data_IF_945570475543
#
_entry.id   IF_945570475543
#
_cell.length_a   1.000
_cell.length_b   1.000
_cell.length_c   1.000
_cell.angle_alpha   90.00
_cell.angle_beta   90.00
_cell.angle_gamma   90.00
#
_symmetry.space_group_name_H-M   'P 1'
#
loop_
_entity.id
_entity.type
_entity.pdbx_description
1 polymer ?
#
# COMPACT_ATOMS: atom_id res chain seq x y z
N UNK A 1 8.12 45.61 -5.56
CA UNK A 1 9.42 44.57 -5.55
C UNK A 1 9.20 43.02 -4.95
N UNK A 2 8.96 42.37 -5.95
CA UNK A 2 8.49 41.31 -5.26
C UNK A 2 10.21 39.83 -5.15
N UNK A 3 10.17 39.85 -3.99
CA UNK A 3 11.61 38.60 -3.95
C UNK A 3 11.10 37.51 -4.36
N UNK A 4 11.44 37.48 -5.85
CA UNK A 4 11.42 35.99 -6.35
C UNK A 4 11.84 35.13 -5.75
N UNK A 5 11.50 34.72 -4.80
CA UNK A 5 12.23 33.30 -3.89
C UNK A 5 12.38 32.14 -4.93
N UNK A 6 13.74 31.59 -4.76
CA UNK A 6 14.41 31.05 -5.51
C UNK A 6 13.80 29.50 -5.48
N UNK A 7 13.20 29.14 -5.93
CA UNK A 7 12.63 27.68 -5.98
C UNK A 7 13.73 26.75 -6.05
N UNK A 8 13.95 25.71 -4.85
CA UNK A 8 14.66 25.00 -4.96
C UNK A 8 14.08 23.89 -5.77
N UNK A 9 14.56 23.68 -6.87
CA UNK A 9 14.17 22.63 -7.88
C UNK A 9 14.94 21.50 -7.56
N UNK A 10 14.48 20.61 -6.22
CA UNK A 10 15.05 19.44 -6.41
C UNK A 10 14.85 18.42 -7.56
N UNK A 11 16.50 18.48 -8.69
CA UNK A 11 16.04 18.30 -9.63
C UNK A 11 16.46 16.68 -9.48
N UNK A 12 15.96 16.09 -10.28
CA UNK A 12 15.58 14.89 -11.03
C UNK A 12 16.66 13.47 -10.69
N UNK A 13 16.21 12.68 -9.48
CA UNK A 13 16.41 11.33 -9.32
C UNK A 13 17.05 11.06 -11.03
N UNK A 14 17.53 10.27 -11.79
CA UNK A 14 17.86 9.86 -13.12
C UNK A 14 16.56 9.41 -13.53
N UNK A 15 15.71 9.98 -14.75
CA UNK A 15 15.19 9.41 -15.83
C UNK A 15 15.05 7.76 -16.10
N UNK A 16 13.38 6.96 -15.30
CA UNK A 16 13.40 5.65 -15.22
C UNK A 16 14.32 4.81 -16.19
N UNK A 17 15.40 3.91 -15.59
CA UNK A 17 15.74 3.05 -16.78
C UNK A 17 16.88 2.70 -15.89
N UNK A 18 17.80 3.41 -15.21
CA UNK A 18 18.88 3.52 -14.62
C UNK A 18 18.86 2.85 -13.17
N UNK A 19 19.53 1.93 -13.08
CA UNK A 19 20.07 1.06 -11.79
C UNK A 19 20.29 2.46 -10.72
N UNK A 20 19.70 2.19 -9.61
CA UNK A 20 20.54 3.05 -8.26
C UNK A 20 21.66 3.03 -8.04
N UNK A 21 22.66 3.90 -8.16
CA UNK A 21 24.05 3.86 -8.03
C UNK A 21 24.20 3.42 -6.07
N UNK A 22 24.91 2.69 -6.17
CA UNK A 22 25.20 3.02 -4.61
C UNK A 22 25.74 4.10 -3.67
N UNK A 23 26.10 4.77 -4.35
CA UNK A 23 26.15 6.12 -4.14
C UNK A 23 25.27 7.40 -4.01
N UNK A 24 24.70 8.18 -3.11
CA UNK A 24 23.46 9.13 -3.73
C UNK A 24 24.26 10.24 -4.40
N UNK A 25 22.99 10.97 -5.45
CA UNK A 25 23.46 12.12 -6.29
C UNK A 25 23.72 13.31 -4.60
N UNK A 26 24.81 13.89 -5.61
CA UNK A 26 25.13 14.89 -4.47
C UNK A 26 24.42 15.85 -3.75
N UNK A 27 23.55 16.32 -4.86
CA UNK A 27 22.18 17.10 -4.15
C UNK A 27 21.23 16.23 -3.52
N UNK A 28 20.96 15.27 -3.60
CA UNK A 28 20.64 14.43 -2.48
C UNK A 28 20.97 14.15 -1.63
N UNK A 29 22.42 13.84 -1.20
CA UNK A 29 23.09 13.99 -0.13
C UNK A 29 22.71 15.29 0.69
N UNK A 30 23.25 16.25 0.29
CA UNK A 30 23.02 17.25 0.79
C UNK A 30 21.61 17.62 1.24
N UNK A 31 20.42 17.57 0.90
CA UNK A 31 19.32 17.29 1.07
C UNK A 31 18.67 16.49 1.95
N UNK A 32 19.76 15.14 2.41
CA UNK A 32 19.15 14.50 3.29
C UNK A 32 19.88 15.09 4.82
N UNK A 33 21.13 15.63 4.27
CA UNK A 33 22.49 15.77 5.62
C UNK A 33 21.77 17.17 5.67
N UNK A 34 20.79 17.89 4.94
CA UNK A 34 20.13 19.17 5.61
C UNK A 34 18.68 18.79 6.29
N UNK A 35 18.61 17.48 6.80
CA UNK A 35 17.27 17.11 7.70
C UNK A 35 16.19 17.20 6.61
N UNK A 36 16.12 17.67 5.63
CA UNK A 36 14.37 17.82 4.75
C UNK A 36 13.59 16.32 5.31
N UNK A 37 14.06 15.20 4.97
CA UNK A 37 13.59 14.41 5.57
C UNK A 37 11.89 14.33 6.98
N UNK A 38 13.03 14.60 8.11
CA UNK A 38 12.98 14.84 9.17
C UNK A 38 12.22 16.32 9.19
N UNK A 39 12.34 17.28 8.58
CA UNK A 39 11.54 18.39 8.85
C UNK A 39 10.30 17.90 7.76
N UNK A 40 10.00 17.40 6.60
CA UNK A 40 9.08 17.14 6.29
C UNK A 40 8.06 16.63 7.14
N UNK A 41 8.62 15.27 7.59
CA UNK A 41 7.95 14.31 8.45
C UNK A 41 7.50 15.21 9.96
N UNK A 42 7.93 16.00 10.22
CA UNK A 42 7.58 17.17 11.11
C UNK A 42 6.44 17.86 10.92
N UNK A 43 6.51 18.71 9.62
CA UNK A 43 5.04 19.60 8.97
C UNK A 43 3.99 19.00 9.16
N UNK A 44 4.34 17.45 8.35
CA UNK A 44 2.70 16.45 8.43
C UNK A 44 3.00 16.34 9.98
N UNK A 45 3.49 16.10 10.63
CA UNK A 45 2.78 16.10 11.97
C UNK A 45 2.22 17.05 12.50
N UNK A 46 2.39 18.43 12.16
CA UNK A 46 2.00 19.89 13.04
C UNK A 46 0.66 19.59 11.77
N UNK A 47 0.72 19.76 11.13
CA UNK A 47 -0.34 19.69 10.09
C UNK A 47 -1.40 18.72 10.32
N UNK A 48 -1.50 17.49 10.83
CA UNK A 48 -1.80 16.82 11.63
C UNK A 48 -2.76 17.42 13.15
N UNK A 49 -1.93 17.72 13.58
CA UNK A 49 -2.15 18.08 14.93
C UNK A 49 -3.68 19.75 15.08
N UNK A 50 -2.51 20.51 13.91
CA UNK A 50 -3.37 21.66 13.90
C UNK A 50 -3.68 21.81 11.91
N UNK A 51 -4.75 21.60 11.58
CA UNK A 51 -4.60 21.77 10.01
C UNK A 51 -4.71 22.91 9.38
N UNK A 52 -5.17 24.15 10.52
CA UNK A 52 -5.03 25.36 9.80
C UNK A 52 -4.22 26.19 10.39
N UNK A 53 -3.18 25.72 10.96
CA UNK A 53 -2.13 26.47 10.84
C UNK A 53 -1.33 27.00 9.91
N UNK A 54 -0.59 27.82 9.71
CA UNK A 54 0.79 27.98 8.66
C UNK A 54 0.89 26.92 7.84
N UNK A 55 1.90 26.33 9.01
CA UNK A 55 3.03 24.89 8.81
C UNK A 55 2.17 24.12 7.46
N UNK A 56 0.79 23.87 8.15
CA UNK A 56 0.17 23.49 7.10
C UNK A 56 -0.38 23.75 5.44
N UNK A 57 -0.39 24.83 5.62
CA UNK A 57 -0.72 25.50 4.14
C UNK A 57 0.80 25.64 3.61
N UNK A 58 2.06 25.77 3.92
CA UNK A 58 3.32 25.62 3.54
C UNK A 58 3.33 23.99 2.90
N UNK A 59 3.04 23.64 3.94
CA UNK A 59 3.10 21.88 3.54
C UNK A 59 1.85 21.54 2.27
N UNK A 60 1.03 21.80 2.21
CA UNK A 60 0.21 22.00 1.39
C UNK A 60 0.37 22.68 -0.11
N UNK A 61 0.81 23.70 -0.29
CA UNK A 61 1.99 24.17 -1.38
C UNK A 61 2.84 23.02 -1.58
N UNK A 62 3.79 22.79 -0.59
CA UNK A 62 4.70 21.67 -1.08
C UNK A 62 4.03 20.55 -2.09
N UNK A 63 3.01 19.82 -1.52
CA UNK A 63 2.47 18.60 -1.92
C UNK A 63 1.70 18.92 -2.93
N UNK A 64 1.38 19.76 -3.57
CA UNK A 64 0.74 20.27 -4.47
C UNK A 64 1.86 20.29 -5.86
N UNK A 65 2.98 20.62 -5.43
CA UNK A 65 4.17 20.22 -6.13
C UNK A 65 4.79 19.51 -6.90
N UNK A 66 4.54 19.25 -8.45
CA UNK A 66 4.45 17.81 -8.69
C UNK A 66 5.73 17.49 -9.26
N UNK A 67 6.63 18.49 -8.71
CA UNK A 67 8.44 18.27 -9.30
C UNK A 67 8.67 17.20 -7.82
N UNK A 68 8.22 17.88 -6.75
CA UNK A 68 8.47 17.23 -5.40
C UNK A 68 8.17 16.05 -5.10
N UNK A 69 7.20 15.27 -6.25
CA UNK A 69 6.66 13.97 -6.31
C UNK A 69 7.99 13.01 -6.80
N UNK A 70 8.69 12.93 -8.09
CA UNK A 70 9.36 12.76 -8.52
C UNK A 70 10.35 12.79 -8.00
N UNK A 71 10.67 13.21 -7.07
CA UNK A 71 12.47 13.35 -5.99
C UNK A 71 12.16 12.42 -4.80
N UNK A 72 10.87 12.28 -4.37
CA UNK A 72 10.52 11.90 -3.17
C UNK A 72 10.58 10.55 -2.80
N UNK A 73 11.00 9.54 -3.67
CA UNK A 73 11.42 7.79 -4.09
C UNK A 73 13.00 7.59 -3.91
N UNK A 74 13.65 8.74 -4.30
CA UNK A 74 14.91 9.32 -4.89
C UNK A 74 15.35 9.38 -3.31
N UNK A 75 14.82 9.97 -2.67
CA UNK A 75 14.88 10.33 -0.86
C UNK A 75 15.14 9.09 -0.04
N UNK A 76 13.83 8.86 -0.36
CA UNK A 76 13.39 7.56 0.62
C UNK A 76 14.25 6.41 0.13
N UNK A 77 14.85 6.24 -0.79
CA UNK A 77 16.10 5.17 -0.97
C UNK A 77 17.04 4.98 -0.72
N UNK A 78 17.84 6.50 -0.53
CA UNK A 78 19.07 6.88 0.29
C UNK A 78 19.23 7.34 1.91
N UNK A 79 17.82 7.43 2.11
CA UNK A 79 17.81 8.26 3.34
C UNK A 79 17.98 6.84 4.58
N UNK A 80 17.86 7.58 5.69
CA UNK A 80 17.99 6.76 6.83
C UNK A 80 16.84 5.82 6.97
N UNK A 81 16.88 4.31 7.52
CA UNK A 81 15.50 4.15 7.22
C UNK A 81 14.65 4.34 8.22
N UNK A 82 14.74 4.64 9.63
CA UNK A 82 13.66 5.41 10.34
C UNK A 82 13.17 6.30 10.50
N UNK A 83 13.80 7.69 9.10
CA UNK A 83 13.42 8.51 9.40
C UNK A 83 12.32 8.59 7.85
N UNK A 84 12.71 7.52 6.61
CA UNK A 84 12.00 7.21 5.88
C UNK A 84 10.69 6.93 6.76
N UNK A 85 10.70 5.48 7.14
CA UNK A 85 9.75 4.70 7.63
C UNK A 85 8.99 5.94 8.31
N UNK A 86 9.24 6.86 9.46
CA UNK A 86 8.68 7.95 9.94
C UNK A 86 7.88 8.65 8.88
N UNK A 87 8.18 9.20 7.67
CA UNK A 87 7.62 9.76 7.08
C UNK A 87 6.62 9.04 6.48
N UNK A 88 6.70 7.71 5.95
CA UNK A 88 5.75 6.95 5.58
C UNK A 88 4.44 6.92 6.39
N UNK A 89 4.63 6.47 7.50
CA UNK A 89 3.93 6.32 8.58
C UNK A 89 2.91 7.54 8.61
N UNK A 90 3.75 8.55 9.09
CA UNK A 90 3.17 9.87 9.55
C UNK A 90 2.18 10.51 8.32
N UNK A 91 2.69 9.96 6.90
CA UNK A 91 1.03 10.57 5.62
C UNK A 91 0.37 9.03 5.84
N UNK A 92 0.79 8.08 6.66
CA UNK A 92 -0.54 7.20 6.18
C UNK A 92 -0.74 7.32 7.39
N UNK A 93 -0.81 8.06 8.47
CA UNK A 93 -1.84 8.57 9.32
C UNK A 93 -2.72 9.19 9.51
N UNK A 94 -1.81 10.49 8.73
CA UNK A 94 -2.90 11.65 7.94
C UNK A 94 -4.19 11.06 7.08
N UNK A 95 -3.88 10.43 6.11
CA UNK A 95 -4.81 10.15 5.40
C UNK A 95 -6.32 9.32 5.66
N UNK A 96 -5.52 8.74 6.81
CA UNK A 96 -7.08 7.33 7.48
C UNK A 96 -7.66 8.64 8.54
N UNK A 97 -6.93 9.77 9.36
CA UNK A 97 -7.63 10.29 10.69
C UNK A 97 -8.12 11.75 10.15
N UNK A 98 -7.32 12.36 8.35
CA UNK A 98 -7.41 13.69 8.33
C UNK A 98 -7.89 13.46 7.07
N UNK A 99 -7.01 13.00 5.89
CA UNK A 99 -7.48 13.25 4.16
C UNK A 99 -8.83 12.73 3.87
N UNK A 100 -8.93 11.13 4.12
CA UNK A 100 -10.44 10.47 3.63
C UNK A 100 -11.27 11.27 4.66
N UNK A 101 -11.68 11.37 5.77
CA UNK A 101 -12.99 11.83 6.79
C UNK A 101 -13.35 13.28 6.09
N UNK A 102 -12.30 14.13 5.65
CA UNK A 102 -12.45 15.34 5.44
C UNK A 102 -12.91 15.51 3.63
N UNK A 103 -12.47 14.60 2.99
CA UNK A 103 -12.54 14.29 1.31
C UNK A 103 -14.09 14.02 1.27
N UNK A 104 -14.10 12.87 1.92
CA UNK A 104 -15.81 12.37 2.31
C UNK A 104 -16.75 13.16 2.69
N UNK A 105 -16.33 14.21 4.03
CA UNK A 105 -17.43 15.03 4.06
C UNK A 105 -17.58 16.75 3.52
N UNK A 106 -16.93 16.57 2.63
CA UNK A 106 -16.63 17.85 1.88
C UNK A 106 -17.37 17.20 0.45
N UNK A 107 -17.72 16.04 -0.13
CA UNK A 107 -18.45 15.60 -0.78
C UNK A 107 -20.18 15.97 -0.69
N UNK A 108 -20.31 15.45 0.62
CA UNK A 108 -21.83 15.55 0.67
C UNK A 108 -21.88 17.28 1.14
N UNK A 109 -20.88 17.63 1.32
CA UNK A 109 -21.38 19.16 2.01
C UNK A 109 -21.37 20.14 0.64
N UNK A 110 -21.40 19.95 -0.25
CA UNK A 110 -21.32 20.90 -1.81
C UNK A 110 -20.20 21.67 -1.70
N UNK A 111 -20.82 22.83 -2.69
CA UNK A 111 -19.71 23.77 -2.90
C UNK A 111 -19.60 24.57 -1.49
N UNK A 112 -20.46 24.96 -0.29
CA UNK A 112 -20.84 25.51 0.93
C UNK A 112 -19.07 25.98 1.52
N UNK A 113 -18.31 24.39 0.95
CA UNK A 113 -16.98 24.01 1.79
C UNK A 113 -15.59 24.01 0.92
N UNK A 114 -15.83 24.36 -0.34
CA UNK A 114 -14.50 24.48 -1.41
C UNK A 114 -13.68 25.40 -1.45
N UNK A 115 -12.60 25.27 -0.64
CA UNK A 115 -11.63 26.16 -0.53
C UNK A 115 -11.13 26.90 0.73
N UNK A 116 -11.91 25.54 1.98
CA UNK A 116 -11.47 25.70 3.39
C UNK A 116 -9.63 25.19 3.17
N UNK A 117 -8.90 25.32 4.11
CA UNK A 117 -7.45 25.36 4.12
C UNK A 117 -7.16 24.21 4.34
N UNK A 118 -8.23 23.67 5.23
CA UNK A 118 -8.41 22.09 5.66
C UNK A 118 -8.60 21.07 4.39
N UNK A 119 -9.25 21.35 3.52
CA UNK A 119 -9.89 20.32 2.41
C UNK A 119 -9.19 20.23 1.21
N UNK A 120 -8.43 21.33 1.48
CA UNK A 120 -7.37 21.66 -0.22
C UNK A 120 -6.08 21.07 0.83
N UNK A 121 -5.69 21.04 2.36
CA UNK A 121 -4.54 20.24 2.23
C UNK A 121 -4.64 18.24 2.28
N UNK A 122 -6.44 18.30 3.07
CA UNK A 122 -6.91 17.09 2.67
C UNK A 122 -6.77 16.24 1.52
N UNK A 123 -6.93 17.19 0.21
CA UNK A 123 -7.18 16.61 -1.26
C UNK A 123 -5.85 16.69 -1.40
N UNK A 124 -4.65 17.84 -1.32
CA UNK A 124 -3.22 17.58 -1.31
C UNK A 124 -2.38 16.29 -1.39
N UNK A 125 -2.97 15.87 0.43
CA UNK A 125 -2.52 14.60 0.68
C UNK A 125 -2.72 13.52 -0.13
N UNK A 126 -3.84 12.91 -0.19
CA UNK A 126 -4.51 12.32 -0.75
C UNK A 126 -4.32 12.09 -2.54
N UNK A 127 -4.12 12.93 -3.02
CA UNK A 127 -3.04 13.52 -4.48
C UNK A 127 -1.69 12.69 -4.78
N UNK A 128 -0.92 13.71 -3.11
CA UNK A 128 0.41 13.01 -3.23
C UNK A 128 0.68 11.42 -3.06
N UNK A 129 -0.01 11.27 -2.36
CA UNK A 129 0.38 9.88 -2.14
C UNK A 129 -0.05 8.86 -3.12
N UNK A 130 -1.16 9.37 -3.87
CA UNK A 130 -1.59 8.18 -5.24
C UNK A 130 -0.61 9.07 -6.43
N UNK A 131 -0.14 9.93 -6.60
CA UNK A 131 0.74 10.39 -7.56
C UNK A 131 2.17 10.06 -7.13
N UNK A 132 2.52 9.41 -5.47
CA UNK A 132 3.65 8.94 -5.51
C UNK A 132 3.80 7.39 -5.54
N UNK A 133 2.44 6.58 -5.71
CA UNK A 133 2.35 4.91 -5.75
C UNK A 133 2.20 4.82 -6.99
N UNK A 134 1.62 5.83 -7.93
CA UNK A 134 1.67 5.78 -9.93
C UNK A 134 2.84 5.83 -10.27
N UNK A 135 3.42 6.48 -9.71
CA UNK A 135 4.79 6.88 -10.25
C UNK A 135 6.10 5.87 -10.03
N UNK A 136 5.62 5.09 -9.27
CA UNK A 136 6.12 3.31 -9.22
C UNK A 136 5.08 2.35 -9.35
N UNK A 137 4.62 2.56 -10.51
CA UNK A 137 3.37 1.27 -10.88
C UNK A 137 4.65 0.47 -11.77
N UNK A 138 4.05 -0.96 -11.19
CA UNK A 138 4.78 -1.73 -11.50
C UNK A 138 5.78 -2.21 -13.13
N UNK A 139 5.03 -1.86 -14.59
CA UNK A 139 5.38 -1.43 -15.43
C UNK A 139 7.04 -0.64 -15.69
N UNK A 140 6.99 0.40 -14.41
CA UNK A 140 7.75 1.55 -14.79
C UNK A 140 9.35 1.16 -13.88
N UNK A 141 8.84 -0.28 -12.60
CA UNK A 141 10.33 -0.40 -11.96
C UNK A 141 10.63 -1.38 -13.01
N UNK A 142 10.00 -2.27 -13.76
CA UNK A 142 10.86 -3.28 -15.31
C UNK A 142 11.62 -1.95 -16.01
N UNK A 143 11.79 -0.83 -15.92
CA UNK A 143 12.33 0.37 -16.86
C UNK A 143 13.75 -0.45 -17.78
N UNK A 144 13.62 -0.48 -18.84
CA UNK A 144 14.34 -0.42 -20.10
C UNK A 144 15.78 -1.95 -20.71
N UNK A 145 15.00 -2.69 -21.63
CA UNK A 145 15.94 -3.53 -21.87
C UNK A 145 15.90 -5.05 -21.21
N UNK A 146 15.47 -5.93 -22.12
CA UNK A 146 14.96 -7.10 -22.16
C UNK A 146 16.44 -8.29 -21.46
N UNK A 147 16.89 -7.53 -20.45
CA UNK A 147 18.38 -7.92 -20.25
C UNK A 147 18.15 -8.99 -18.85
N UNK A 148 18.24 -10.01 -18.49
CA UNK A 148 17.61 -10.97 -17.63
C UNK A 148 18.74 -10.40 -16.30
N UNK A 149 18.23 -9.61 -15.45
CA UNK A 149 19.16 -9.82 -14.65
C UNK A 149 19.26 -10.88 -13.37
N UNK A 150 20.31 -11.54 -13.98
CA UNK A 150 20.51 -12.35 -13.23
C UNK A 150 20.53 -12.48 -11.58
N UNK A 151 20.58 -13.14 -11.02
CA UNK A 151 20.49 -12.75 -9.29
C UNK A 151 21.94 -12.28 -8.74
N UNK A 152 22.34 -11.16 -8.88
CA UNK A 152 22.91 -9.95 -8.79
C UNK A 152 22.31 -9.35 -7.58
N UNK A 153 23.30 -9.49 -6.25
CA UNK A 153 22.47 -9.02 -4.99
C UNK A 153 22.13 -7.41 -5.37
N UNK A 154 20.70 -7.00 -4.95
CA UNK A 154 20.13 -5.50 -5.05
C UNK A 154 20.59 -4.84 -4.61
N UNK A 155 21.41 -3.66 -5.02
CA UNK A 155 22.34 -2.33 -4.21
C UNK A 155 21.28 -2.38 -2.99
N UNK A 156 22.18 -1.69 -1.73
CA UNK A 156 22.00 -1.13 -0.48
C UNK A 156 20.15 -0.31 -1.03
N UNK A 157 20.52 0.49 -2.00
CA UNK A 157 19.50 1.26 -2.20
C UNK A 157 17.80 1.20 -2.96
N UNK A 158 17.98 -0.02 -3.49
CA UNK A 158 17.27 -0.66 -4.19
C UNK A 158 16.36 -1.51 -2.94
N UNK A 159 16.96 -2.44 -1.85
CA UNK A 159 16.33 -2.66 -0.99
C UNK A 159 15.61 -1.81 -0.13
N UNK A 160 16.43 -0.51 0.14
CA UNK A 160 15.79 0.46 0.93
C UNK A 160 14.27 1.00 0.09
N UNK A 161 14.74 1.29 -0.80
CA UNK A 161 13.44 1.85 -1.83
C UNK A 161 11.91 0.52 -1.62
N UNK A 162 12.56 -0.89 -1.94
CA UNK A 162 11.60 -2.02 -1.66
C UNK A 162 10.92 -1.79 -0.31
N UNK A 163 11.50 -1.77 0.78
CA UNK A 163 11.24 -1.31 2.14
C UNK A 163 10.05 -0.20 2.55
N UNK A 164 10.63 0.49 1.50
CA UNK A 164 9.85 1.86 1.99
C UNK A 164 8.50 1.42 0.81
N UNK A 165 8.95 1.20 0.28
CA UNK A 165 7.61 0.91 -1.14
C UNK A 165 6.78 -0.15 -0.46
N UNK A 166 6.96 -1.07 0.10
CA UNK A 166 5.91 -1.86 0.77
C UNK A 166 5.43 -1.30 2.03
N UNK A 167 6.06 -0.62 2.87
CA UNK A 167 5.92 0.44 4.03
C UNK A 167 4.46 1.06 3.28
N UNK A 168 4.75 1.82 2.65
CA UNK A 168 3.93 2.86 1.35
C UNK A 168 2.35 2.56 1.11
N UNK A 169 2.62 1.19 0.66
CA UNK A 169 1.84 -0.03 0.12
C UNK A 169 0.58 -0.61 1.28
N UNK A 170 1.18 -0.53 2.44
CA UNK A 170 0.51 -1.10 3.65
C UNK A 170 -0.14 -0.23 4.64
N UNK A 171 0.64 1.13 4.66
CA UNK A 171 0.36 2.62 4.98
C UNK A 171 -1.03 3.75 4.51
N UNK A 172 -0.62 3.37 3.35
CA UNK A 172 -1.37 4.41 2.12
C UNK A 172 -2.66 3.79 1.30
N UNK A 173 -2.34 2.36 0.91
CA UNK A 173 -3.22 1.82 -0.21
C UNK A 173 -4.68 1.73 0.59
N UNK A 174 -4.59 1.52 1.93
CA UNK A 174 -6.00 0.73 2.43
C UNK A 174 -7.00 2.47 2.78
N UNK A 175 -6.47 3.44 3.26
CA UNK A 175 -7.09 4.77 3.18
C UNK A 175 -7.68 5.36 1.84
N UNK A 176 -6.46 5.19 0.98
CA UNK A 176 -6.81 5.11 -0.54
C UNK A 176 -8.24 4.94 -1.45
N UNK A 177 -7.99 3.42 -1.08
CA UNK A 177 -8.78 2.46 -1.47
C UNK A 177 -11.02 2.53 -0.71
N UNK A 178 -10.20 3.04 0.31
CA UNK A 178 -11.52 3.55 1.15
C UNK A 178 -12.33 4.43 0.83
N UNK A 179 -11.33 5.52 0.27
CA UNK A 179 -11.96 6.75 -0.54
C UNK A 179 -12.20 6.52 -1.88
N UNK A 180 -12.27 5.72 -2.59
CA UNK A 180 -12.32 5.29 -3.87
C UNK A 180 -14.00 4.58 -3.83
N UNK A 181 -13.68 3.60 -2.67
CA UNK A 181 -15.44 2.85 -2.14
C UNK A 181 -16.18 3.69 -2.09
N UNK A 182 -15.83 4.70 -0.76
CA UNK A 182 -17.36 5.07 -0.21
C UNK A 182 -17.39 7.02 -1.03
N UNK A 183 -16.34 7.13 -1.82
CA UNK A 183 -16.39 8.71 -1.94
C UNK A 183 -16.93 8.17 -3.78
N UNK A 184 -17.13 7.46 -4.53
CA UNK A 184 -17.62 6.88 -5.93
C UNK A 184 -18.95 7.24 -5.56
N UNK A 185 -20.08 6.80 -4.80
CA UNK A 185 -21.03 6.42 -4.86
C UNK A 185 -21.34 8.25 -3.89
N UNK A 186 -20.85 8.60 -3.03
CA UNK A 186 -21.19 10.04 -2.80
C UNK A 186 -20.91 11.22 -3.62
N UNK A 187 -19.78 11.15 -4.67
CA UNK A 187 -19.79 11.32 -5.86
C UNK A 187 -20.87 11.55 -6.44
N UNK A 188 -21.29 10.73 -6.91
CA UNK A 188 -22.31 10.14 -7.75
C UNK A 188 -23.79 11.10 -7.48
N UNK A 189 -23.75 10.83 -6.15
CA UNK A 189 -24.96 11.40 -5.67
C UNK A 189 -25.27 13.07 -5.16
N UNK A 190 -23.66 13.34 -5.57
CA UNK A 190 -23.30 14.92 -5.17
C UNK A 190 -23.61 15.79 -6.42
N UNK A 191 -23.05 14.68 -7.49
CA UNK A 191 -23.50 15.17 -9.15
C UNK A 191 -24.44 15.77 -9.54
N UNK A 192 -25.82 14.07 -9.01
CA UNK A 192 -26.88 13.97 -9.29
C UNK A 192 -27.97 15.05 -8.49
N UNK A 193 -27.30 15.80 -7.33
CA UNK A 193 -27.97 16.59 -6.55
C UNK A 193 -27.72 18.29 -7.35
N UNK A 194 -26.60 18.46 -8.21
CA UNK A 194 -26.39 19.46 -8.52
C UNK A 194 -25.02 20.36 -7.73
N UNK A 195 -24.20 19.50 -7.02
CA UNK A 195 -23.05 20.09 -6.22
C UNK A 195 -22.04 19.11 -6.14
N UNK A 196 -20.72 19.63 -6.19
CA UNK A 196 -19.86 18.59 -5.64
C UNK A 196 -18.03 19.31 -5.09
N UNK A 197 -17.62 19.30 -4.46
CA UNK A 197 -16.33 20.35 -4.17
C UNK A 197 -15.52 19.75 -5.30
N UNK A 198 -14.76 20.55 -6.19
CA UNK A 198 -14.09 20.02 -7.01
C UNK A 198 -12.53 19.41 -6.55
N UNK A 199 -12.36 19.67 -5.50
CA UNK A 199 -11.25 19.11 -4.89
C UNK A 199 -11.46 17.72 -4.29
N UNK A 200 -12.24 17.55 -3.58
CA UNK A 200 -12.98 16.40 -3.42
C UNK A 200 -13.18 15.33 -4.78
N UNK A 201 -13.35 16.17 -5.57
CA UNK A 201 -13.88 15.31 -6.91
C UNK A 201 -12.61 14.71 -7.78
N UNK A 202 -11.51 15.85 -7.70
CA UNK A 202 -10.02 15.50 -8.28
C UNK A 202 -9.49 14.45 -7.44
N UNK A 203 -9.37 14.67 -6.31
CA UNK A 203 -8.79 13.46 -5.40
C UNK A 203 -9.40 12.07 -5.70
N UNK A 204 -10.67 11.84 -5.01
CA UNK A 204 -11.52 10.92 -5.44
C UNK A 204 -10.96 10.28 -7.03
N UNK A 205 -11.19 11.03 -8.41
CA UNK A 205 -10.49 10.50 -9.06
C UNK A 205 -9.22 10.19 -9.91
N UNK A 206 -8.39 10.94 -8.71
CA UNK A 206 -7.19 10.32 -8.66
C UNK A 206 -6.48 8.95 -8.25
N UNK A 207 -7.49 8.94 -7.31
CA UNK A 207 -7.47 7.37 -6.03
C UNK A 207 -8.19 6.43 -7.19
N UNK A 208 -9.17 6.81 -8.16
CA UNK A 208 -9.82 5.88 -8.36
C UNK A 208 -9.07 5.24 -10.09
N UNK A 209 -7.94 6.28 -10.72
CA UNK A 209 -7.36 5.80 -11.78
C UNK A 209 -6.01 4.77 -11.25
N UNK A 210 -5.60 5.05 -9.79
CA UNK A 210 -4.30 4.36 -9.31
C UNK A 210 -4.27 2.99 -8.30
N UNK A 211 -5.54 3.21 -7.64
CA UNK A 211 -6.00 2.21 -6.54
C UNK A 211 -6.57 0.19 -7.43
N UNK A 212 -6.64 0.85 -8.33
CA UNK A 212 -6.62 -0.51 -9.46
C UNK A 212 -5.67 -1.14 -9.72
N UNK A 213 -4.97 -0.18 -10.62
CA UNK A 213 -3.06 -0.88 -10.70
C UNK A 213 -2.52 -1.66 -9.78
N UNK A 214 -3.14 -1.76 -8.93
CA UNK A 214 -2.56 -2.45 -7.43
C UNK A 214 -2.83 -3.79 -7.15
N UNK A 215 -4.10 -3.74 -8.14
CA UNK A 215 -4.64 -5.07 -7.68
C UNK A 215 -3.81 -6.26 -7.93
N UNK A 216 -3.66 -6.60 -9.17
CA UNK A 216 -2.85 -7.41 -9.60
C UNK A 216 -1.43 -7.82 -8.72
N UNK A 217 -0.62 -7.06 -8.47
CA UNK A 217 0.37 -6.95 -7.60
C UNK A 217 0.04 -7.45 -6.10
N UNK A 218 -0.87 -7.65 -5.65
CA UNK A 218 -1.30 -7.69 -4.46
C UNK A 218 -2.25 -9.22 -4.15
N UNK A 219 -2.83 -9.37 -5.49
CA UNK A 219 -3.26 -10.61 -5.82
C UNK A 219 -2.35 -11.79 -6.18
N UNK A 220 -1.28 -11.32 -6.58
CA UNK A 220 -0.03 -12.50 -6.51
C UNK A 220 0.64 -12.30 -5.61
N UNK A 221 0.93 -11.55 -4.77
CA UNK A 221 1.55 -11.67 -3.59
C UNK A 221 0.64 -12.37 -2.21
N UNK A 222 -0.42 -12.74 -2.61
CA UNK A 222 -1.82 -13.31 -1.61
C UNK A 222 -1.60 -14.75 -2.42
N UNK A 223 -1.00 -15.40 -3.27
CA UNK A 223 -0.49 -16.94 -3.80
C UNK A 223 -1.36 -17.10 -5.20
N UNK A 224 -1.61 -16.10 -5.59
CA UNK A 224 -2.13 -16.18 -7.35
C UNK A 224 -1.33 -17.00 -7.83
N UNK A 225 0.02 -16.97 -8.25
CA UNK A 225 0.90 -17.07 -8.88
C UNK A 225 2.58 -17.55 -8.46
N UNK A 226 2.54 -18.18 -7.40
CA UNK A 226 3.61 -18.24 -6.70
C UNK A 226 3.09 -19.90 -6.08
N UNK A 227 1.81 -20.35 -6.01
CA UNK A 227 1.79 -21.50 -5.70
C UNK A 227 2.05 -22.46 -7.13
N UNK A 228 1.87 -21.97 -8.66
CA UNK A 228 2.45 -22.65 -9.37
C UNK A 228 4.14 -23.12 -9.44
N UNK A 229 4.59 -22.44 -9.13
CA UNK A 229 6.11 -22.52 -9.26
C UNK A 229 6.83 -23.32 -8.01
N UNK A 230 6.01 -23.06 -6.76
CA UNK A 230 6.09 -23.57 -5.69
C UNK A 230 5.96 -25.09 -5.94
N UNK A 231 4.81 -25.28 -6.43
CA UNK A 231 4.01 -26.81 -6.40
C UNK A 231 4.97 -27.70 -7.63
N UNK A 232 5.52 -26.96 -8.78
CA UNK A 232 6.89 -27.79 -9.51
C UNK A 232 8.29 -28.01 -8.79
N UNK A 233 8.41 -26.95 -7.66
CA UNK A 233 9.49 -27.06 -7.04
C UNK A 233 9.57 -28.08 -6.09
N UNK A 234 8.25 -28.25 -5.52
CA UNK A 234 8.09 -29.15 -4.04
C UNK A 234 7.67 -30.56 -4.90
N UNK A 235 7.09 -30.93 -5.57
CA UNK A 235 7.19 -31.75 -6.56
C UNK A 235 8.54 -32.48 -6.96
N UNK A 236 9.62 -31.27 -6.97
CA UNK A 236 10.89 -32.34 -6.58
C UNK A 236 11.67 -32.42 -5.59
N UNK A 237 11.17 -31.94 -4.11
CA UNK A 237 11.89 -32.20 -2.76
C UNK A 237 10.66 -32.00 -1.97
N UNK A 238 10.86 -33.65 -1.29
CA UNK A 238 9.42 -34.55 -0.83
C UNK A 238 10.31 -34.78 0.44
N UNK A 239 10.62 -33.57 1.69
CA UNK A 239 10.78 -33.87 2.72
C UNK A 239 11.18 -32.92 3.70
N UNK A 240 10.61 -32.24 4.25
CA UNK A 240 10.69 -31.39 5.56
C UNK A 240 10.36 -29.81 5.07
N UNK A 241 8.95 -29.75 5.65
CA UNK A 241 8.66 -27.94 5.31
C UNK A 241 9.50 -27.17 5.79
N UNK A 242 10.66 -26.40 5.41
CA UNK A 242 11.57 -25.82 5.69
C UNK A 242 10.55 -24.33 6.66
N UNK A 243 11.66 -23.83 7.37
CA UNK A 243 11.04 -22.27 8.40
C UNK A 243 10.71 -21.73 7.30
N UNK A 244 11.49 -21.39 6.16
CA UNK A 244 10.91 -20.53 4.88
C UNK A 244 9.85 -20.62 4.20
N UNK A 245 9.55 -21.93 4.24
CA UNK A 245 8.42 -21.78 3.45
C UNK A 245 6.56 -21.37 4.89
N UNK A 246 6.80 -22.00 5.92
CA UNK A 246 5.84 -21.12 6.97
C UNK A 246 6.01 -19.64 7.11
N UNK A 247 7.57 -19.09 7.02
CA UNK A 247 7.32 -17.64 6.61
C UNK A 247 6.63 -16.84 5.22
N UNK A 248 7.24 -17.43 4.19
CA UNK A 248 6.29 -17.23 3.39
C UNK A 248 5.00 -17.62 2.73
N UNK A 249 4.03 -18.72 3.56
CA UNK A 249 2.52 -18.94 3.81
C UNK A 249 1.89 -17.73 4.86
N UNK A 250 3.33 -17.25 5.80
CA UNK A 250 2.47 -15.65 6.85
C UNK A 250 2.46 -14.97 6.19
N UNK A 251 3.42 -14.86 5.03
CA UNK A 251 3.47 -13.58 4.30
C UNK A 251 2.07 -13.75 3.45
N UNK A 252 2.05 -14.48 2.87
CA UNK A 252 1.11 -14.62 1.45
C UNK A 252 -0.63 -14.51 2.21
N UNK A 253 -0.40 -15.11 3.72
CA UNK A 253 -1.80 -14.93 4.27
C UNK A 253 -2.24 -13.16 4.76
N UNK A 254 -0.81 -12.45 5.07
CA UNK A 254 -1.01 -11.13 5.61
C UNK A 254 -1.24 -10.38 4.26
N UNK A 255 -0.82 -10.59 2.95
CA UNK A 255 -1.25 -9.51 1.94
C UNK A 255 -2.93 -10.09 1.35
N UNK A 256 -2.90 -11.16 1.36
CA UNK A 256 -4.30 -11.79 1.19
C UNK A 256 -5.58 -10.84 2.09
N UNK A 257 -5.17 -10.65 3.28
CA UNK A 257 -5.79 -9.65 4.43
C UNK A 257 -6.01 -8.59 3.83
N UNK A 258 -4.54 -8.15 3.64
CA UNK A 258 -4.22 -6.57 2.99
C UNK A 258 -5.18 -6.04 1.79
N UNK A 259 -5.86 -7.59 0.93
CA UNK A 259 -6.17 -6.94 -0.53
C UNK A 259 -7.79 -7.27 -0.17
N UNK A 260 -8.24 -8.22 0.67
CA UNK A 260 -9.41 -8.61 0.68
C UNK A 260 -10.23 -7.38 1.96
N UNK A 261 -9.64 -6.98 2.90
CA UNK A 261 -10.47 -6.30 4.00
C UNK A 261 -9.84 -5.16 4.15
N UNK A 262 -8.34 -4.62 4.03
CA UNK A 262 -8.33 -3.43 4.56
C UNK A 262 -8.57 -2.66 3.23
N UNK A 263 -7.88 -3.19 1.71
CA UNK A 263 -8.21 -2.77 0.90
C UNK A 263 -9.64 -2.81 0.58
N UNK A 264 -10.70 -3.74 0.38
CA UNK A 264 -11.72 -4.03 0.19
C UNK A 264 -12.13 -4.03 -1.05
N UNK A 265 -11.29 -4.58 -1.80
CA UNK A 265 -11.17 -5.05 -3.33
C UNK A 265 -12.06 -5.35 -4.14
N UNK A 266 -13.22 -6.11 -3.84
CA UNK A 266 -14.29 -6.95 -3.78
C UNK A 266 -15.33 -5.89 -3.73
N UNK A 267 -15.94 -4.62 -2.39
CA UNK A 267 -16.29 -3.86 -2.59
C UNK A 267 -16.03 -2.65 -3.58
N UNK A 268 -14.82 -2.08 -3.87
CA UNK A 268 -14.36 -1.39 -4.62
C UNK A 268 -14.51 -1.29 -5.78
N UNK A 269 -14.36 -2.56 -6.15
CA UNK A 269 -14.43 -2.80 -7.84
C UNK A 269 -15.48 -2.97 -8.08
N UNK A 270 -16.68 -3.16 -7.48
CA UNK A 270 -18.26 -3.33 -7.18
C UNK A 270 -18.38 -1.67 -7.34
N UNK A 271 -17.76 -0.52 -6.72
CA UNK A 271 -18.10 0.42 -6.64
C UNK A 271 -18.07 1.47 -7.94
N UNK A 272 -16.81 1.43 -8.56
CA UNK A 272 -16.04 1.14 -9.45
C UNK A 272 -17.02 1.05 -10.82
N UNK A 273 -17.48 -0.09 -11.11
CA UNK A 273 -18.16 -0.68 -12.22
C UNK A 273 -19.94 -0.33 -12.00
N UNK A 274 -20.06 -0.13 -10.86
CA UNK A 274 -21.78 0.77 -10.71
C UNK A 274 -21.58 2.45 -11.07
N UNK A 275 -19.67 2.97 -10.92
CA UNK A 275 -20.20 4.42 -11.15
C UNK A 275 -19.78 4.29 -12.46
N UNK A 276 -19.10 4.16 -13.47
CA UNK A 276 -18.82 4.06 -14.45
C UNK A 276 -19.91 3.34 -15.48
N UNK A 277 -20.90 2.41 -15.21
CA UNK A 277 -21.71 2.03 -15.84
C UNK A 277 -22.71 3.34 -15.56
N UNK A 278 -22.98 4.17 -14.75
CA UNK A 278 -23.66 5.24 -14.54
C UNK A 278 -23.19 6.48 -15.08
N UNK A 279 -22.37 6.75 -15.40
CA UNK A 279 -21.49 7.83 -16.07
C UNK A 279 -21.75 7.51 -17.92
N UNK A 280 -21.61 6.27 -18.06
CA UNK A 280 -21.91 5.92 -19.69
C UNK A 280 -22.69 6.22 -19.69
N UNK A 281 -23.95 5.73 -19.05
CA UNK A 281 -25.33 6.29 -19.57
C UNK A 281 -25.93 7.78 -19.21
N UNK A 282 -25.55 8.22 -18.22
CA UNK A 282 -25.73 9.96 -18.32
C UNK A 282 -24.93 10.87 -18.96
N UNK A 283 -23.93 10.45 -19.33
CA UNK A 283 -22.82 11.37 -20.14
C UNK A 283 -22.29 11.57 -21.13
N UNK A 284 -22.94 10.56 -21.69
CA UNK A 284 -22.57 9.34 -23.14
C UNK A 284 -20.86 9.42 -23.71
N UNK A 285 -20.25 9.50 -22.16
CA UNK A 285 -18.64 9.52 -22.15
C UNK A 285 -18.11 7.93 -21.75
N UNK A 286 -17.63 7.29 -22.51
CA UNK A 286 -17.41 5.63 -22.36
C UNK A 286 -15.79 5.89 -22.12
N UNK A 287 -15.73 4.87 -21.04
CA UNK A 287 -14.76 4.54 -20.51
C UNK A 287 -13.07 4.74 -21.84
N UNK A 288 -12.40 5.27 -21.27
CA UNK A 288 -10.96 4.73 -22.05
C UNK A 288 -10.93 3.12 -21.90
N UNK A 289 -10.39 2.74 -22.95
CA UNK A 289 -9.12 1.51 -23.04
C UNK A 289 -9.10 1.07 -22.19
N UNK A 290 -7.70 2.40 -21.48
CA UNK A 290 -7.16 2.18 -20.34
C UNK A 290 -7.86 1.52 -19.05
N UNK A 291 -8.99 2.43 -19.03
CA UNK A 291 -9.85 2.35 -17.28
C UNK A 291 -10.52 1.14 -17.63
N UNK A 292 -10.93 0.55 -18.85
CA UNK A 292 -11.80 -0.94 -18.61
C UNK A 292 -10.81 -2.14 -18.79
N UNK A 293 -9.33 -2.01 -18.80
CA UNK A 293 -8.31 -2.95 -19.38
C UNK A 293 -7.80 -3.16 -17.25
N UNK A 294 -8.04 -2.03 -16.36
CA UNK A 294 -7.17 -1.83 -15.44
C UNK A 294 -8.13 -2.27 -14.26
N UNK A 295 -9.57 -2.35 -14.76
CA UNK A 295 -10.90 -2.44 -14.09
C UNK A 295 -11.07 -4.52 -13.89
N UNK A 296 -10.76 -4.59 -15.45
CA UNK A 296 -11.08 -6.55 -15.66
C UNK A 296 -9.88 -6.58 -15.54
N UNK A 297 -8.65 -6.33 -15.45
CA UNK A 297 -7.10 -6.76 -14.99
C UNK A 297 -7.74 -7.44 -13.34
N UNK A 298 -8.07 -6.01 -12.72
CA UNK A 298 -8.16 -6.12 -11.35
C UNK A 298 -9.42 -7.03 -10.82
N UNK A 299 -10.53 -7.50 -11.60
CA UNK A 299 -11.54 -7.95 -11.46
C UNK A 299 -10.98 -9.72 -11.50
N UNK A 300 -10.08 -9.85 -12.44
CA UNK A 300 -9.99 -11.26 -12.87
C UNK A 300 -8.25 -11.93 -11.69
N UNK A 301 -7.69 -10.51 -11.65
CA UNK A 301 -6.50 -11.24 -10.56
C UNK A 301 -7.30 -11.48 -9.13
N UNK A 302 -7.75 -10.42 -8.32
CA UNK A 302 -8.58 -10.86 -7.38
C UNK A 302 -9.43 -12.04 -6.95
N UNK A 303 -10.31 -12.61 -8.41
CA UNK A 303 -10.88 -13.61 -8.40
C UNK A 303 -9.98 -14.69 -8.39
N UNK A 304 -8.67 -14.66 -9.43
CA UNK A 304 -7.66 -15.49 -9.35
C UNK A 304 -7.25 -15.79 -8.07
N UNK A 305 -7.05 -14.96 -7.15
CA UNK A 305 -6.69 -15.00 -5.80
C UNK A 305 -7.65 -15.61 -4.63
N UNK A 306 -8.63 -14.97 -4.75
CA UNK A 306 -9.62 -15.08 -3.70
C UNK A 306 -10.58 -16.08 -4.52
N UNK A 307 -11.11 -16.99 -4.87
CA UNK A 307 -12.05 -17.44 -5.67
C UNK A 307 -13.41 -17.18 -4.76
N UNK A 308 -13.49 -17.76 -4.26
CA UNK A 308 -14.75 -18.30 -3.38
C UNK A 308 -15.64 -16.81 -2.83
N UNK A 309 -14.92 -15.55 -2.83
CA UNK A 309 -15.51 -14.14 -2.05
C UNK A 309 -15.92 -13.49 -3.15
N UNK A 310 -15.60 -13.56 -4.57
CA UNK A 310 -15.80 -12.80 -5.31
C UNK A 310 -17.43 -13.14 -6.10
N UNK A 311 -17.46 -14.65 -6.07
CA UNK A 311 -18.47 -15.60 -6.79
C UNK A 311 -20.07 -14.80 -6.04
N UNK A 312 -20.48 -14.43 -4.96
CA UNK A 312 -21.34 -14.07 -4.39
C UNK A 312 -21.92 -12.60 -5.29
N UNK A 313 -21.09 -11.99 -5.58
CA UNK A 313 -21.12 -10.65 -6.22
C UNK A 313 -21.18 -10.14 -7.61
N UNK A 314 -19.90 -11.53 -8.37
CA UNK A 314 -20.07 -11.19 -9.51
C UNK A 314 -21.30 -11.98 -10.69
N UNK A 315 -21.64 -12.71 -9.96
CA UNK A 315 -22.90 -13.74 -10.35
C UNK A 315 -24.51 -13.17 -10.58
N UNK A 316 -24.35 -11.70 -10.15
CA UNK A 316 -25.61 -11.15 -9.69
C UNK A 316 -25.77 -9.72 -11.12
N UNK A 317 -24.57 -8.87 -11.14
CA UNK A 317 -23.69 -7.26 -11.66
C UNK A 317 -23.22 -7.77 -12.99
N UNK A 318 -22.20 -8.52 -13.23
CA UNK A 318 -21.61 -8.17 -14.56
C UNK A 318 -22.24 -9.32 -16.02
N UNK A 319 -23.51 -9.25 -15.45
CA UNK A 319 -23.71 -10.25 -16.90
C UNK A 319 -24.77 -9.83 -17.87
N UNK A 320 -24.63 -8.10 -17.03
CA UNK A 320 -25.55 -6.89 -17.77
C UNK A 320 -25.34 -5.83 -19.06
N UNK A 321 -23.70 -5.64 -18.99
CA UNK A 321 -23.22 -4.31 -19.87
C UNK A 321 -21.80 -4.12 -19.66
N UNK A 322 -20.71 -4.60 -20.78
CA UNK A 322 -19.93 -4.53 -20.91
C UNK A 322 -19.66 -5.09 -23.09
N UNK A 323 -19.70 -3.89 -23.92
CA UNK A 323 -19.55 -3.99 -25.16
C UNK A 323 -18.39 -3.67 -26.01
N UNK A 324 -17.54 -4.72 -25.75
CA UNK A 324 -16.47 -5.07 -26.62
C UNK A 324 -15.12 -6.31 -26.94
N UNK A 325 -15.08 -6.53 -27.75
CA UNK A 325 -14.55 -8.30 -28.28
C UNK A 325 -13.56 -8.56 -27.55
N UNK A 326 -12.13 -8.34 -27.03
CA UNK A 326 -11.34 -8.95 -26.33
C UNK A 326 -11.85 -8.75 -25.08
N UNK A 327 -12.30 -7.96 -24.00
CA UNK A 327 -12.97 -7.66 -22.56
C UNK A 327 -13.79 -8.64 -22.36
N UNK A 328 -14.65 -8.84 -23.77
CA UNK A 328 -15.92 -10.04 -23.31
C UNK A 328 -15.45 -11.29 -23.04
N UNK A 329 -13.79 -11.98 -24.00
CA UNK A 329 -13.49 -13.33 -23.34
C UNK A 329 -13.18 -13.39 -21.87
N UNK A 330 -12.65 -12.20 -21.36
CA UNK A 330 -12.07 -11.89 -20.45
C UNK A 330 -13.24 -12.64 -19.17
N UNK A 331 -14.52 -11.21 -19.56
CA UNK A 331 -15.49 -11.50 -18.73
C UNK A 331 -16.47 -12.75 -18.55
N UNK A 332 -16.03 -13.26 -19.82
CA UNK A 332 -17.07 -14.53 -20.57
C UNK A 332 -16.37 -15.62 -19.70
N UNK A 333 -15.30 -15.36 -19.60
CA UNK A 333 -14.46 -16.46 -18.94
C UNK A 333 -15.00 -16.21 -17.26
N UNK A 334 -14.55 -15.48 -16.73
CA UNK A 334 -14.46 -14.72 -15.12
C UNK A 334 -16.36 -15.62 -15.15
N UNK A 335 -17.38 -14.87 -15.79
CA UNK A 335 -18.76 -15.85 -15.77
C UNK A 335 -18.96 -17.07 -15.63
N UNK A 336 -18.20 -17.94 -16.50
CA UNK A 336 -17.78 -19.51 -16.42
C UNK A 336 -17.37 -19.81 -15.65
N UNK A 337 -16.36 -19.51 -15.16
CA UNK A 337 -15.17 -19.88 -13.96
C UNK A 337 -16.04 -19.62 -12.58
N UNK A 338 -16.94 -19.00 -12.98
CA UNK A 338 -18.32 -18.34 -11.79
C UNK A 338 -18.61 -19.71 -11.18
N UNK A 339 -19.50 -20.07 -12.40
CA UNK A 339 -20.37 -20.58 -12.42
C UNK A 339 -20.26 -22.30 -12.27
N UNK A 340 -18.91 -22.32 -12.80
CA UNK A 340 -18.30 -23.71 -12.06
C UNK A 340 -18.21 -23.54 -10.74
N UNK A 341 -17.41 -22.69 -9.83
CA UNK A 341 -17.13 -22.42 -8.36
C UNK A 341 -18.51 -22.53 -7.78
N UNK A 342 -19.36 -22.12 -8.25
CA UNK A 342 -20.71 -21.98 -7.87
C UNK A 342 -21.18 -23.89 -7.31
N UNK A 343 -20.97 -24.35 -8.83
CA UNK A 343 -21.47 -25.45 -8.76
C UNK A 343 -20.14 -26.86 -8.38
N UNK A 344 -19.69 -26.31 -7.49
CA UNK A 344 -18.42 -26.96 -6.76
C UNK A 344 -17.48 -27.56 -7.37
N UNK A 345 -17.36 -27.38 -8.60
CA UNK A 345 -15.97 -27.81 -9.68
C UNK A 345 -14.98 -26.86 -9.59
N UNK A 346 -13.85 -27.59 -10.01
CA UNK A 346 -12.55 -27.27 -10.64
C UNK A 346 -11.83 -25.51 -9.72
N UNK A 347 -11.12 -25.95 -9.04
CA UNK A 347 -10.26 -24.96 -7.82
C UNK A 347 -9.04 -24.44 -8.65
N UNK A 348 -9.17 -24.87 -9.80
CA UNK A 348 -7.69 -24.02 -10.65
C UNK A 348 -8.35 -23.29 -11.33
N UNK A 349 -8.61 -21.78 -11.31
CA UNK A 349 -8.52 -20.72 -11.96
C UNK A 349 -7.65 -20.26 -12.52
N UNK A 350 -7.29 -21.90 -13.65
CA UNK A 350 -6.33 -21.91 -15.14
C UNK A 350 -6.90 -21.53 -16.53
N UNK A 351 -7.93 -21.40 -16.86
CA UNK A 351 -8.59 -21.09 -17.90
C UNK A 351 -8.52 -19.04 -17.66
N UNK A 352 -8.75 -18.59 -15.95
CA UNK A 352 -8.82 -17.21 -16.08
C UNK A 352 -7.43 -16.75 -15.77
N UNK A 353 -6.26 -17.08 -15.06
CA UNK A 353 -4.72 -17.25 -15.33
C UNK A 353 -4.85 -17.37 -16.62
N UNK A 354 -5.04 -17.92 -17.95
CA UNK A 354 -4.35 -17.91 -19.12
C UNK A 354 -5.49 -16.70 -19.61
N UNK A 355 -6.54 -16.87 -19.57
CA UNK A 355 -6.92 -15.23 -19.98
C UNK A 355 -6.38 -13.82 -20.03
N UNK A 356 -6.06 -13.50 -18.29
CA UNK A 356 -5.21 -12.41 -17.86
C UNK A 356 -3.81 -12.44 -18.21
N UNK A 357 -3.03 -13.53 -18.85
CA UNK A 357 -2.04 -13.75 -19.52
C UNK A 357 -2.09 -13.36 -20.90
N UNK A 358 -3.02 -13.06 -21.70
CA UNK A 358 -3.51 -13.15 -23.01
C UNK A 358 -3.65 -11.83 -23.17
N UNK A 359 -3.71 -11.06 -22.14
CA UNK A 359 -3.69 -9.78 -21.89
C UNK A 359 -2.77 -8.78 -21.69
N UNK A 360 -1.34 -8.95 -21.58
CA UNK A 360 -0.06 -8.83 -22.22
C UNK A 360 0.68 -8.51 -20.53
N UNK A 361 -0.15 -8.13 -19.70
CA UNK A 361 -0.12 -7.35 -18.48
C UNK A 361 0.64 -7.78 -17.12
N UNK A 362 1.24 -9.22 -17.23
CA UNK A 362 1.58 -10.24 -16.46
C UNK A 362 3.06 -9.63 -15.83
N UNK A 363 3.51 -9.51 -16.60
CA UNK A 363 5.20 -9.93 -16.41
C UNK A 363 5.91 -8.55 -15.63
N UNK A 364 5.03 -7.06 -15.89
CA UNK A 364 5.14 -6.26 -14.92
C UNK A 364 4.95 -6.45 -13.52
N UNK A 365 3.57 -6.77 -12.92
CA UNK A 365 2.92 -7.34 -11.82
C UNK A 365 3.83 -8.52 -11.02
N UNK A 366 4.31 -9.13 -11.96
CA UNK A 366 5.33 -10.15 -11.26
C UNK A 366 6.68 -9.47 -10.64
N UNK A 367 7.58 -8.75 -11.51
CA UNK A 367 8.64 -7.66 -10.96
C UNK A 367 8.44 -6.83 -9.55
N UNK A 368 7.26 -6.60 -9.65
CA UNK A 368 6.90 -5.85 -8.83
C UNK A 368 6.93 -6.84 -7.41
N UNK A 369 5.61 -8.01 -7.84
CA UNK A 369 5.20 -8.80 -6.38
C UNK A 369 6.43 -9.25 -6.06
N UNK A 370 8.00 -9.62 -6.71
CA UNK A 370 8.94 -10.18 -6.46
C UNK A 370 9.80 -9.17 -5.56
N UNK A 371 9.93 -8.05 -5.98
CA UNK A 371 10.37 -6.90 -4.94
C UNK A 371 9.91 -6.39 -3.51
N UNK A 372 8.40 -6.58 -3.56
CA UNK A 372 7.83 -6.21 -1.89
C UNK A 372 7.47 -7.50 -1.39
N UNK A 373 8.02 -8.91 -2.19
CA UNK A 373 8.03 -10.75 -1.25
C UNK A 373 9.12 -10.83 -0.73
N UNK A 374 10.40 -9.78 -0.86
CA UNK A 374 11.69 -9.81 -0.23
C UNK A 374 11.67 -9.35 1.15
N UNK A 375 12.67 -10.06 2.05
CA UNK A 375 12.51 -9.85 3.70
C UNK A 375 11.74 -8.74 4.23
N UNK A 376 10.54 -9.88 4.26
CA UNK A 376 9.21 -9.15 5.41
C UNK A 376 9.83 -9.53 6.98
N UNK A 377 10.39 -10.11 6.82
CA UNK A 377 11.05 -10.04 8.60
C UNK A 377 12.26 -8.98 9.15
N UNK A 378 13.21 -8.54 8.30
CA UNK A 378 14.29 -7.89 8.22
C UNK A 378 13.44 -5.98 8.60
N UNK A 379 12.62 -6.21 7.11
CA UNK A 379 11.59 -4.96 7.08
C UNK A 379 11.22 -4.38 8.63
N UNK A 380 10.17 -5.36 9.40
CA UNK A 380 9.72 -5.12 10.01
C UNK A 380 10.58 -4.60 11.82
N UNK A 381 11.92 -5.61 11.45
CA UNK A 381 12.74 -4.86 12.72
C UNK A 381 13.18 -3.80 12.69
N UNK A 382 13.53 -3.63 11.20
CA UNK A 382 14.20 -1.71 11.05
C UNK A 382 12.93 -0.59 11.03
N UNK A 383 11.90 -1.62 11.34
CA UNK A 383 10.27 0.02 11.07
C UNK A 383 10.22 -0.06 12.69
N UNK A 384 10.63 0.26 13.74
CA UNK A 384 9.98 0.42 14.88
C UNK A 384 9.23 1.45 14.70
N UNK A 385 7.56 1.39 14.69
CA UNK A 385 6.78 2.38 14.73
C UNK A 385 5.06 1.43 15.07
N UNK A 386 4.43 2.18 15.73
CA UNK A 386 3.56 1.91 16.50
C UNK A 386 2.86 0.84 15.33
N UNK A 387 2.66 -0.46 16.13
CA UNK A 387 1.90 -1.56 15.58
C UNK A 387 0.61 -1.92 15.25
N UNK A 388 -0.09 -0.61 15.98
CA UNK A 388 -1.72 -0.58 15.84
C UNK A 388 -1.46 0.43 14.34
N UNK A 389 -2.88 -0.57 13.63
CA UNK A 389 -2.86 0.14 12.20
C UNK A 389 -4.15 1.59 12.29
N UNK A 390 -4.49 1.58 13.04
CA UNK A 390 -5.86 2.47 13.91
C UNK A 390 -4.70 3.64 14.17
N UNK A 391 -3.64 3.54 14.85
CA UNK A 391 -2.86 4.55 15.34
C UNK A 391 -3.03 5.82 14.58
N UNK A 392 -3.44 7.16 15.83
CA UNK A 392 -3.40 8.68 15.14
C UNK A 392 -2.39 9.71 16.02
N UNK A 393 -1.60 8.35 16.55
CA UNK A 393 -0.96 9.72 17.29
C UNK A 393 0.30 10.80 16.95
N UNK A 394 -0.28 11.60 16.68
CA UNK A 394 0.77 12.82 15.84
C UNK A 394 1.23 13.98 17.04
N UNK A 395 1.23 13.43 18.31
CA UNK A 395 1.82 13.70 19.62
C UNK A 395 3.64 13.91 19.43
N UNK A 396 4.26 14.80 20.12
CA UNK A 396 5.43 14.86 19.87
C UNK A 396 6.30 15.36 18.79
N UNK A 397 7.68 15.39 18.05
CA UNK A 397 8.56 16.09 17.16
C UNK A 397 8.85 15.07 16.11
N UNK A 398 8.83 13.79 16.50
CA UNK A 398 9.01 12.79 15.28
C UNK A 398 8.50 11.65 15.54
N UNK A 399 7.47 11.05 14.84
CA UNK A 399 7.27 9.17 14.98
C UNK A 399 8.89 8.19 15.40
N UNK A 400 9.70 8.96 14.43
CA UNK A 400 10.99 7.97 14.78
C UNK A 400 11.47 8.04 16.42
N UNK A 401 11.44 9.38 16.95
CA UNK A 401 11.40 10.07 18.40
C UNK A 401 10.51 8.91 19.26
N UNK A 402 9.27 8.56 18.98
CA UNK A 402 8.28 8.11 20.13
C UNK A 402 8.87 7.11 20.39
N UNK A 403 8.30 6.97 22.06
CA UNK A 403 8.62 6.11 23.16
C UNK A 403 7.88 4.74 22.88
N UNK A 404 8.19 3.56 22.34
CA UNK A 404 7.22 2.09 22.06
C UNK A 404 7.43 1.33 22.89
N UNK A 405 6.55 0.73 23.71
CA UNK A 405 6.46 -0.27 24.54
C UNK A 405 6.30 -1.17 23.63
N UNK A 406 7.27 -2.55 23.97
CA UNK A 406 6.81 -3.90 23.32
C UNK A 406 5.39 -4.64 23.92
N UNK A 407 4.88 -5.20 23.05
CA UNK A 407 3.81 -5.98 23.93
C UNK A 407 4.63 -7.49 24.97
N UNK A 408 4.01 -7.37 25.99
CA UNK A 408 4.68 -8.02 27.51
C UNK A 408 4.38 -9.55 26.57
N UNK A 409 3.78 -9.95 26.07
CA UNK A 409 3.65 -11.21 25.76
C UNK A 409 4.55 -12.13 24.78
N UNK A 410 4.26 -10.88 23.01
CA UNK A 410 5.28 -11.73 22.24
C UNK A 410 6.28 -10.98 21.84
N UNK A 411 6.36 -9.77 22.62
CA UNK A 411 7.61 -8.54 22.56
C UNK A 411 8.02 -8.26 21.00
N UNK A 412 7.15 -8.77 20.00
CA UNK A 412 7.32 -8.55 18.81
C UNK A 412 6.78 -7.11 18.15
N UNK A 413 5.27 -6.85 18.96
CA UNK A 413 4.96 -5.72 18.73
C UNK A 413 4.91 -4.43 19.34
N UNK A 414 5.10 -2.92 18.97
CA UNK A 414 5.46 -1.77 19.69
C UNK A 414 4.77 -1.07 19.46
N UNK A 415 4.08 -0.29 20.59
CA UNK A 415 2.79 0.54 21.24
C UNK A 415 3.26 1.98 21.66
N UNK A 416 3.05 2.80 21.06
CA UNK A 416 3.14 4.17 21.13
C UNK A 416 3.01 4.81 22.57
N UNK A 417 1.30 3.85 22.68
CA UNK A 417 0.91 4.18 23.88
C UNK A 417 -0.24 2.83 24.88
N UNK A 418 -0.67 3.04 25.81
CA UNK A 418 -1.07 1.88 26.12
C UNK A 418 -2.92 1.68 25.30
N UNK A 419 -3.43 2.27 25.25
CA UNK A 419 -4.99 2.43 24.07
C UNK A 419 -4.71 1.92 22.66
N UNK A 420 -2.83 2.19 22.30
CA UNK A 420 -3.31 1.84 20.93
C UNK A 420 -2.55 0.37 20.49
N UNK A 421 -2.12 -0.43 22.25
CA UNK A 421 -1.96 -2.10 22.42
C UNK A 421 -3.25 -2.41 22.79
N UNK A 422 -4.20 -1.59 23.31
CA UNK A 422 -5.77 -2.78 23.57
C UNK A 422 -6.22 -2.61 22.87
N UNK A 423 -6.91 -1.36 21.64
CA UNK A 423 -7.48 -1.20 20.60
C UNK A 423 -6.79 -2.55 19.48
N UNK A 424 -5.42 -3.13 19.09
CA UNK A 424 -4.41 -3.82 18.31
C UNK A 424 -4.73 -4.88 19.04
N UNK A 425 -4.89 -5.47 20.32
CA UNK A 425 -4.82 -6.62 21.12
C UNK A 425 -6.55 -7.13 20.86
N UNK A 426 -7.94 -6.02 20.38
CA UNK A 426 -9.40 -6.71 20.79
C UNK A 426 -9.24 -6.51 18.88
N UNK A 427 -8.71 -5.80 17.74
CA UNK A 427 -8.88 -6.09 16.52
C UNK A 427 -8.44 -7.07 15.94
N UNK A 428 -7.50 -8.05 16.32
CA UNK A 428 -7.12 -9.62 15.97
C UNK A 428 -5.71 -9.77 16.86
N UNK A 429 -4.80 -8.96 17.11
CA UNK A 429 -3.30 -9.27 17.89
C UNK A 429 -3.66 -10.04 19.11
N UNK A 430 -4.76 -10.68 19.99
CA UNK A 430 -5.21 -11.60 21.00
C UNK A 430 -5.27 -12.82 20.07
N UNK A 431 -5.32 -13.34 19.12
CA UNK A 431 -5.47 -14.19 18.50
C UNK A 431 -4.00 -14.74 17.81
N UNK A 432 -3.38 -13.47 17.21
CA UNK A 432 -2.50 -13.98 16.49
C UNK A 432 -0.68 -14.03 17.45
N UNK A 433 -1.23 -13.54 18.94
CA UNK A 433 0.01 -13.22 20.17
C UNK A 433 0.60 -14.53 20.15
N UNK A 434 1.16 -15.37 19.41
CA UNK A 434 2.06 -16.42 20.26
C UNK A 434 3.20 -15.48 21.22
N UNK A 435 3.10 -16.47 22.42
CA UNK A 435 4.12 -16.03 23.73
C UNK A 435 5.53 -16.12 22.87
N UNK A 436 6.48 -15.60 23.95
CA UNK A 436 8.03 -15.95 23.74
C UNK A 436 8.11 -17.35 24.01
N UNK A 437 7.94 -18.42 23.07
CA UNK A 437 8.30 -19.85 23.16
C UNK A 437 9.84 -19.31 24.02
N UNK A 438 9.52 -20.69 25.15
CA UNK A 438 10.23 -21.00 25.48
C UNK A 438 11.51 -22.05 24.86
N UNK A 439 12.33 -20.53 24.41
CA UNK A 439 13.75 -21.84 24.03
C UNK A 439 14.43 -21.96 25.49
N UNK A 440 15.24 -22.80 25.75
CA UNK A 440 15.58 -23.40 26.71
C UNK A 440 15.80 -23.15 27.40
N UNK A 441 15.44 -23.17 28.67
CA UNK A 441 16.07 -23.33 29.93
C UNK A 441 16.51 -24.65 29.92
N UNK A 442 17.73 -25.16 30.16
CA UNK A 442 18.14 -26.15 29.56
C UNK A 442 19.52 -25.79 29.11
N UNK A 443 20.65 -25.45 29.64
CA UNK A 443 21.84 -26.49 29.86
C UNK A 443 22.81 -25.80 30.93
N UNK A 444 23.85 -26.12 31.88
CA UNK A 444 23.85 -25.67 33.29
C UNK A 444 25.61 -25.03 33.27
N UNK A 445 25.63 -24.31 33.94
CA UNK A 445 26.61 -23.63 34.93
C UNK A 445 26.84 -24.00 35.79
N UNK A 446 27.91 -24.73 37.23
CA UNK A 446 27.67 -25.37 38.52
C UNK A 446 28.29 -24.05 39.56
N UNK A 447 27.08 -24.70 40.35
CA UNK A 447 27.58 -23.80 41.84
C UNK A 447 28.84 -24.46 42.97
N UNK A 448 29.79 -23.85 42.47
CA UNK A 448 31.04 -23.85 43.41
C UNK A 448 30.68 -23.69 45.18
N UNK A 449 31.00 -24.88 45.78
CA UNK A 449 30.83 -24.92 46.84
C UNK A 449 32.57 -24.19 47.11
N UNK A 450 32.54 -23.02 47.74
CA UNK A 450 33.44 -22.80 48.55
C UNK A 450 33.11 -22.66 49.96
N UNK A 451 33.68 -23.39 50.79
CA UNK A 451 33.69 -23.95 52.64
C UNK A 451 33.74 -22.78 52.70
N UNK A 452 33.28 -22.11 54.15
CA UNK A 452 33.52 -21.76 55.41
C UNK A 452 33.39 -22.20 56.11
N UNK A 453 34.41 -22.57 56.51
CA UNK A 453 34.85 -23.73 57.94
C UNK A 453 35.75 -23.97 58.46
N UNK A 454 36.76 -22.87 58.83
CA UNK A 454 37.54 -22.92 60.74
C UNK A 454 38.17 -21.81 61.36
N UNK A 455 37.66 -21.65 62.48
CA UNK A 455 38.11 -20.77 63.33
C UNK A 455 39.54 -21.15 64.15
N UNK A 456 40.08 -20.08 65.24
CA UNK A 456 39.65 -20.35 66.35
C UNK A 456 39.31 -18.86 67.12
#
# INVERSE_FOLDING_TARGET
>A
MSPTASRIKLHTAPSGGDALSAAAPPELAAALAGGLLPLWEQLLRRAGREPDCPDARLLTCMLEDRANHKGAWGLLAYCEPRQGAALVATLGKLLRTLAVPQLLSSVDAGDVGDGTPRAALAGALATCAATMLAGLLPGRLAGADGHDPGPMAAVAPQQQLARMLRSAVCEWLPPLARLVREGLPALKRAILGGGASQQSRLSIIACTNMVPCWLPVLARLSGAGLGQAAAAAEAADAAGASTAARTASHGAAGWQQLLLREVGAVAMLGALCRFHLWASAGTGTQLTQSECSDLVQGCCSVAAACPGELLRMLASELHASLPYGSLAAAASALARQAERWVTGGGENGGELARAVAALGLQEDSDVAALALASSSAEARALLRTCANPACDNMAGDSEAGLPLRACGRCGGAWYCRKECLAAHWRSGHRGACAGRGSVAAGVVGPAELAAASSAP
#
